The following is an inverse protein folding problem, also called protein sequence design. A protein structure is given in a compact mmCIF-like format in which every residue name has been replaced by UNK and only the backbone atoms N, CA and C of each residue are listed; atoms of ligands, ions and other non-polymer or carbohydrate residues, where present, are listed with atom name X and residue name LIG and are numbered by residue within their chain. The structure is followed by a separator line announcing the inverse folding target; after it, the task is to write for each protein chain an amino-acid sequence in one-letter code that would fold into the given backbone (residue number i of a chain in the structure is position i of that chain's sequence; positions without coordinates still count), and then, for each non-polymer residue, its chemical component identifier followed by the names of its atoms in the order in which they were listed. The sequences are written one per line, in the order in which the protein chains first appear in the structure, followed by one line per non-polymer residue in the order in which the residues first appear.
data_IF_374905191559
#
_entry.id   IF_374905191559
#
_cell.length_a   1.000
_cell.length_b   1.000
_cell.length_c   1.000
_cell.angle_alpha   90.00
_cell.angle_beta   90.00
_cell.angle_gamma   90.00
#
_symmetry.space_group_name_H-M   'P 1'
#
loop_
_entity.id
_entity.type
_entity.pdbx_description
1 polymer ?
#
# COMPACT_ATOMS: atom_id res chain seq x y z
N UNK A 1 1.57 6.04 -18.16
CA UNK A 1 1.60 6.37 -16.52
C UNK A 1 2.28 5.34 -16.28
N UNK A 2 3.32 5.32 -15.22
CA UNK A 2 3.62 4.02 -14.88
C UNK A 2 3.31 4.09 -12.81
N UNK A 3 3.31 2.74 -12.57
CA UNK A 3 3.02 2.70 -10.86
C UNK A 3 3.72 3.53 -9.82
N UNK A 4 4.77 3.67 -10.17
CA UNK A 4 6.08 4.80 -9.08
C UNK A 4 5.71 4.16 -7.85
N UNK A 5 5.33 2.95 -7.29
CA UNK A 5 5.23 3.08 -6.13
C UNK A 5 6.73 2.05 -5.79
N UNK A 6 7.17 2.10 -4.37
CA UNK A 6 8.51 1.78 -4.32
C UNK A 6 8.59 0.11 -4.53
N UNK A 7 8.98 -0.61 -5.14
CA UNK A 7 9.29 -2.03 -4.97
C UNK A 7 9.94 -2.77 -4.37
N UNK A 8 9.92 -3.83 -3.54
CA UNK A 8 10.91 -4.51 -2.49
C UNK A 8 12.38 -4.48 -2.75
N UNK A 9 12.98 -4.02 -3.55
CA UNK A 9 14.13 -3.90 -4.06
C UNK A 9 14.33 -2.27 -3.68
N UNK A 10 13.62 -1.28 -3.78
CA UNK A 10 13.89 -0.26 -2.90
C UNK A 10 13.79 0.64 -4.91
N UNK A 11 13.73 0.14 -5.89
CA UNK A 11 13.21 1.07 -6.81
C UNK A 11 11.81 1.29 -7.26
N UNK A 12 11.65 2.27 -8.34
CA UNK A 12 10.15 2.80 -8.43
C UNK A 12 9.55 1.78 -9.70
N UNK A 13 8.45 1.17 -9.16
CA UNK A 13 7.49 0.39 -10.24
C UNK A 13 7.48 0.99 -11.32
N UNK A 14 7.76 -0.17 -12.21
CA UNK A 14 7.97 -0.12 -13.75
C UNK A 14 7.06 -0.39 -14.72
N UNK A 15 5.83 -1.23 -13.45
CA UNK A 15 4.06 -1.17 -14.45
C UNK A 15 3.82 -0.36 -15.05
N UNK A 16 3.21 -0.30 -16.29
CA UNK A 16 2.32 0.73 -16.97
C UNK A 16 0.53 -0.08 -16.92
N UNK A 17 0.10 -1.16 -16.51
CA UNK A 17 -1.19 -1.94 -16.35
C UNK A 17 -1.35 -1.12 -14.78
N UNK A 18 -2.38 0.10 -14.86
CA UNK A 18 -2.85 0.59 -14.04
C UNK A 18 -4.20 0.62 -13.66
N UNK A 19 -4.97 0.37 -12.44
CA UNK A 19 -5.98 0.26 -12.01
C UNK A 19 -6.65 2.29 -11.83
N UNK A 20 -7.75 2.27 -11.63
CA UNK A 20 -8.25 3.17 -11.11
C UNK A 20 -7.61 4.33 -10.16
N UNK A 21 -6.94 3.65 -9.31
CA UNK A 21 -6.16 4.20 -7.96
C UNK A 21 -5.18 4.81 -8.81
N UNK A 22 -4.29 4.74 -9.73
CA UNK A 22 -2.96 5.23 -10.67
C UNK A 22 -1.83 4.26 -10.10
N UNK A 23 -2.40 2.59 -9.15
CA UNK A 23 -1.07 1.68 -9.02
C UNK A 23 -1.72 0.25 -9.43
N UNK A 24 -0.76 -0.82 -9.84
CA UNK A 24 -0.72 -1.76 -10.11
C UNK A 24 -1.25 -2.78 -9.19
N UNK A 25 -1.67 -3.69 -9.67
CA UNK A 25 -1.90 -4.92 -9.06
C UNK A 25 -1.27 -5.08 -7.91
N UNK A 26 -0.48 -5.25 -8.05
CA UNK A 26 0.69 -5.17 -6.82
C UNK A 26 1.24 -4.80 -6.00
N UNK A 27 0.46 -3.64 -6.12
CA UNK A 27 0.42 -2.00 -5.95
C UNK A 27 -0.60 -1.80 -5.14
N UNK A 28 -1.60 -2.64 -4.90
CA UNK A 28 -2.83 -1.73 -4.24
C UNK A 28 -3.78 -1.58 -5.56
N UNK A 29 -3.41 -1.47 -6.58
CA UNK A 29 -4.55 -1.26 -7.92
C UNK A 29 -6.26 -2.15 -8.06
N UNK A 30 -5.68 -3.44 -7.18
CA UNK A 30 -6.91 -3.78 -7.19
C UNK A 30 -7.61 -3.88 -5.23
N UNK A 31 -7.03 -3.14 -4.29
CA UNK A 31 -7.64 -3.39 -3.16
C UNK A 31 -8.81 -2.17 -3.51
N UNK A 32 -10.15 -2.57 -2.93
CA UNK A 32 -10.66 -1.53 -2.78
C UNK A 32 -11.58 -0.88 -1.41
N UNK A 33 -10.28 -1.30 -0.49
CA UNK A 33 -10.68 -1.37 0.94
C UNK A 33 -11.68 -1.80 1.57
N UNK A 34 -12.05 -1.35 3.08
CA UNK A 34 -13.07 -2.42 3.37
C UNK A 34 -14.50 -1.37 2.90
N UNK A 35 -15.17 -2.56 2.50
CA UNK A 35 -16.69 -1.85 1.89
C UNK A 35 -18.23 -1.54 3.52
N UNK A 36 -17.92 -2.56 4.90
CA UNK A 36 -18.84 -1.87 5.31
C UNK A 36 -18.19 -0.82 6.64
N UNK A 37 -18.84 -0.38 7.30
CA UNK A 37 -18.50 0.48 8.31
C UNK A 37 -18.11 -0.07 9.79
N UNK A 38 -18.20 -1.37 9.85
CA UNK A 38 -17.52 -2.10 10.95
C UNK A 38 -16.11 -2.59 10.27
N UNK A 39 -15.88 -2.53 8.78
CA UNK A 39 -14.88 -2.78 8.62
C UNK A 39 -13.80 -1.59 8.51
N UNK A 40 -14.92 -0.44 7.96
CA UNK A 40 -13.63 1.14 8.09
C UNK A 40 -12.80 1.03 9.55
N UNK A 41 -13.88 0.93 10.69
CA UNK A 41 -13.52 1.21 11.58
C UNK A 41 -12.50 0.11 12.42
N UNK A 42 -12.30 -0.45 12.11
CA UNK A 42 -11.62 -1.49 12.30
C UNK A 42 -10.29 -1.27 11.87
N UNK A 43 -10.57 -0.92 10.37
CA UNK A 43 -8.93 -0.20 9.61
C UNK A 43 -8.67 1.12 10.47
N UNK A 44 -9.53 1.99 11.17
CA UNK A 44 -9.12 3.45 11.90
C UNK A 44 -8.28 2.83 13.29
N UNK A 45 -9.26 1.49 13.82
CA UNK A 45 -8.62 0.87 15.04
C UNK A 45 -6.94 0.38 14.78
N UNK A 46 -6.83 -0.39 13.66
CA UNK A 46 -5.39 -0.62 13.38
C UNK A 46 -4.49 0.20 13.09
N UNK A 47 -4.91 1.31 12.39
CA UNK A 47 -4.05 2.48 11.85
C UNK A 47 -3.39 3.38 13.26
N UNK A 48 -4.86 3.42 14.27
CA UNK A 48 -3.99 4.24 15.69
C UNK A 48 -3.08 3.40 16.39
N UNK A 49 -3.36 1.89 16.81
CA UNK A 49 -2.25 0.90 16.86
C UNK A 49 -0.66 1.20 16.74
N UNK A 50 -0.74 2.25 15.62
CA UNK A 50 0.78 2.20 15.20
C UNK A 50 0.96 0.95 13.61
N UNK A 51 0.22 0.60 13.20
CA UNK A 51 0.34 -0.43 11.82
C UNK A 51 0.95 -1.15 11.70
N UNK A 52 1.85 -1.29 10.73
CA UNK A 52 3.14 -2.41 10.42
C UNK A 52 4.58 -1.51 11.15
N UNK A 53 4.94 -2.23 12.25
CA UNK A 53 6.32 -1.24 12.71
C UNK A 53 7.40 -1.19 11.52
N UNK A 54 7.80 -0.17 11.09
CA UNK A 54 9.00 -0.13 10.33
C UNK A 54 10.23 -0.55 11.10
N UNK A 55 10.57 -1.50 9.89
CA UNK A 55 12.37 -1.85 9.85
C UNK A 55 13.12 -0.62 10.23
N UNK A 56 13.77 -0.76 11.51
CA UNK A 56 15.08 -0.59 11.74
C UNK A 56 15.77 -0.43 10.50
N UNK A 57 16.72 0.95 10.09
CA UNK A 57 17.13 0.78 9.07
C UNK A 57 18.84 0.00 9.57
N UNK A 58 19.20 -0.60 8.96
CA UNK A 58 21.02 -1.15 9.59
C UNK A 58 21.56 0.33 9.27
N UNK A 59 22.13 0.51 10.39
CA UNK A 59 23.43 1.74 11.02
C UNK A 59 24.68 1.68 9.67
N UNK A 60 24.45 2.87 8.72
CA UNK A 60 25.77 2.44 8.13
C UNK A 60 27.41 2.51 8.68
#
# INVERSE_FOLDING_TARGET
MACGAKTRAGTPCKITALYSGGHCKWHGGCSTGPRTEAGKEQSRINGRRGGRPKKQKPES
#
